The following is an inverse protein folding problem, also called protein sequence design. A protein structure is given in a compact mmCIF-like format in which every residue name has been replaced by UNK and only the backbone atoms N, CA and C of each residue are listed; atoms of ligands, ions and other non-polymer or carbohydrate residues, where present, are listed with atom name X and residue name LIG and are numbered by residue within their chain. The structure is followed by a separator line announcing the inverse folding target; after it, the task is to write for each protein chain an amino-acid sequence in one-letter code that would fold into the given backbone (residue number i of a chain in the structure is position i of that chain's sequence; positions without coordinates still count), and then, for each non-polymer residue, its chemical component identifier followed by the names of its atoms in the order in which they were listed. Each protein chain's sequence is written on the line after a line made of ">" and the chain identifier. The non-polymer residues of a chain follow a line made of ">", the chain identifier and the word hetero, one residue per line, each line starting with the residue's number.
data_IF_825877067313
#
_entry.id   IF_825877067313
#
_cell.length_a   1.000
_cell.length_b   1.000
_cell.length_c   1.000
_cell.angle_alpha   90.00
_cell.angle_beta   90.00
_cell.angle_gamma   90.00
#
_symmetry.space_group_name_H-M   'P 1'
#
loop_
_entity.id
_entity.type
_entity.pdbx_description
1 polymer ?
#
# COMPACT_ATOMS: atom_id res chain seq x y z
N UNK A 1 9.44 -21.65 -12.06
CA UNK A 1 7.94 -21.40 -13.18
C UNK A 1 8.86 -20.48 -14.19
N UNK A 2 8.46 -20.85 -15.50
CA UNK A 2 9.12 -20.39 -16.58
C UNK A 2 7.58 -19.10 -17.16
N UNK A 3 8.38 -17.83 -17.33
CA UNK A 3 7.60 -16.33 -16.92
C UNK A 3 7.44 -16.12 -18.48
N UNK A 4 6.53 -16.54 -19.23
CA UNK A 4 6.11 -17.01 -20.58
C UNK A 4 5.16 -15.49 -21.13
N UNK A 5 4.74 -14.56 -19.94
CA UNK A 5 4.29 -13.61 -20.71
C UNK A 5 4.94 -12.04 -19.24
N UNK A 6 5.28 -10.64 -19.92
CA UNK A 6 5.47 -9.96 -19.31
C UNK A 6 4.75 -8.13 -19.64
N UNK A 7 3.98 -7.78 -18.74
CA UNK A 7 3.53 -6.76 -18.76
C UNK A 7 4.45 -5.54 -18.35
N UNK A 8 4.24 -4.35 -19.83
CA UNK A 8 4.79 -2.99 -18.97
C UNK A 8 4.36 -1.82 -19.50
N UNK A 9 4.24 -0.95 -19.08
CA UNK A 9 3.48 0.57 -18.57
C UNK A 9 4.14 1.42 -19.90
N UNK A 10 5.08 0.85 -20.62
CA UNK A 10 5.74 1.63 -21.62
C UNK A 10 4.85 1.05 -23.28
N UNK A 11 4.58 2.43 -24.35
CA UNK A 11 3.65 2.16 -25.19
C UNK A 11 4.94 0.90 -25.98
N UNK A 12 6.11 1.23 -26.37
CA UNK A 12 7.05 0.52 -27.02
C UNK A 12 7.96 0.05 -26.51
N UNK A 13 8.28 -1.37 -26.05
CA UNK A 13 9.23 -1.58 -25.28
C UNK A 13 10.25 -2.12 -26.65
N UNK A 14 11.32 -1.58 -26.09
CA UNK A 14 12.87 -1.79 -26.74
C UNK A 14 13.36 -3.96 -26.07
N UNK A 15 13.14 -4.44 -27.05
CA UNK A 15 13.27 -5.91 -26.15
C UNK A 15 14.56 -6.40 -26.32
N UNK A 16 15.82 -5.39 -27.03
CA UNK A 16 16.72 -5.60 -27.11
C UNK A 16 17.85 -5.35 -26.09
N UNK A 17 17.10 -4.26 -25.38
CA UNK A 17 17.79 -3.79 -23.99
C UNK A 17 17.13 -4.91 -22.60
N UNK A 18 16.37 -5.85 -22.91
CA UNK A 18 16.22 -6.53 -21.83
C UNK A 18 16.89 -7.88 -21.76
N UNK A 19 17.60 -7.75 -20.31
CA UNK A 19 18.64 -8.87 -20.16
C UNK A 19 18.45 -10.24 -19.68
N UNK A 20 18.42 -11.33 -20.64
CA UNK A 20 17.34 -12.27 -20.51
C UNK A 20 16.26 -12.90 -21.42
N UNK A 21 15.67 -11.67 -22.04
CA UNK A 21 14.51 -12.20 -23.16
C UNK A 21 15.21 -13.08 -24.46
N UNK A 22 16.37 -12.80 -24.58
CA UNK A 22 16.92 -13.74 -25.73
C UNK A 22 16.78 -15.40 -25.04
N UNK A 23 16.86 -15.69 -23.85
CA UNK A 23 17.07 -17.13 -23.57
C UNK A 23 15.74 -17.50 -23.29
N UNK A 24 14.53 -17.38 -23.29
CA UNK A 24 13.26 -17.29 -23.77
C UNK A 24 12.50 -17.28 -24.73
N UNK A 25 12.46 -18.04 -25.69
CA UNK A 25 11.88 -17.98 -27.13
C UNK A 25 10.25 -17.64 -26.55
N UNK A 26 9.65 -18.05 -26.05
CA UNK A 26 8.74 -18.01 -25.66
C UNK A 26 7.58 -16.88 -24.86
N UNK A 27 8.64 -15.98 -24.62
CA UNK A 27 8.31 -14.82 -23.83
C UNK A 27 7.33 -13.83 -24.25
N UNK A 28 6.14 -13.63 -24.06
CA UNK A 28 5.28 -12.76 -25.12
C UNK A 28 5.76 -11.19 -23.82
N UNK A 29 6.50 -9.70 -24.76
CA UNK A 29 5.64 -8.18 -24.00
C UNK A 29 4.75 -7.76 -24.72
N UNK A 30 4.19 -7.54 -23.42
CA UNK A 30 2.81 -6.76 -23.87
C UNK A 30 2.92 -5.46 -23.22
N UNK A 31 2.69 -4.61 -24.07
CA UNK A 31 2.44 -3.08 -23.25
C UNK A 31 0.74 -2.85 -22.64
N UNK A 32 -0.02 -2.63 -21.68
CA UNK A 32 -0.91 -2.22 -21.32
C UNK A 32 -2.32 -1.69 -22.12
N UNK A 33 -1.46 -0.96 -23.35
CA UNK A 33 -1.96 -0.62 -24.30
C UNK A 33 -2.82 -1.29 -25.40
N UNK A 34 -1.30 -2.07 -25.35
CA UNK A 34 -2.11 -3.57 -26.09
C UNK A 34 -3.11 -4.43 -25.70
N UNK A 35 -2.64 -4.86 -24.29
CA UNK A 35 -3.67 -5.31 -23.73
C UNK A 35 -4.99 -5.38 -23.60
N UNK A 36 -5.40 -3.87 -23.37
CA UNK A 36 -6.34 -3.04 -23.38
C UNK A 36 -7.29 -3.33 -24.64
N UNK A 37 -6.82 -2.89 -25.55
CA UNK A 37 -7.12 -3.17 -27.09
C UNK A 37 -7.37 -4.33 -27.40
N UNK A 38 -6.48 -5.08 -27.37
CA UNK A 38 -6.74 -6.66 -27.96
C UNK A 38 -7.45 -7.93 -26.97
N UNK A 39 -7.41 -7.73 -25.37
CA UNK A 39 -7.99 -8.79 -24.87
C UNK A 39 -9.74 -8.54 -25.03
N UNK A 40 -10.48 -10.05 -25.76
CA UNK A 40 -11.73 -9.57 -25.77
C UNK A 40 -11.30 -11.28 -24.56
N UNK A 41 -12.82 -11.34 -23.34
CA UNK A 41 -12.71 -11.96 -22.59
C UNK A 41 -14.04 -13.12 -22.76
N UNK A 42 -13.80 -14.13 -23.12
CA UNK A 42 -14.21 -15.48 -23.67
C UNK A 42 -15.25 -15.90 -23.02
N UNK A 43 -16.44 -15.96 -23.68
CA UNK A 43 -17.88 -16.30 -22.71
C UNK A 43 -17.96 -17.18 -21.76
N UNK A 44 -17.14 -18.23 -21.88
CA UNK A 44 -16.83 -19.53 -21.02
C UNK A 44 -15.84 -19.28 -20.26
N UNK A 45 -15.27 -17.89 -20.05
CA UNK A 45 -14.29 -17.82 -19.32
C UNK A 45 -14.61 -18.28 -17.67
N UNK A 46 -13.64 -18.75 -16.86
CA UNK A 46 -13.99 -19.36 -15.58
C UNK A 46 -12.55 -19.12 -14.88
N UNK A 47 -12.81 -18.76 -13.34
CA UNK A 47 -11.48 -18.38 -12.89
C UNK A 47 -11.21 -20.50 -12.58
N UNK A 48 -9.32 -20.17 -12.72
CA UNK A 48 -9.01 -21.10 -12.08
C UNK A 48 -8.83 -21.65 -10.82
N UNK A 49 -8.85 -23.17 -10.90
CA UNK A 49 -8.85 -23.80 -9.65
C UNK A 49 -7.85 -22.97 -8.79
N UNK A 50 -8.24 -22.64 -7.43
CA UNK A 50 -7.39 -21.55 -6.37
C UNK A 50 -6.49 -22.88 -5.07
N UNK A 51 -5.61 -23.40 -5.75
CA UNK A 51 -5.00 -23.92 -4.91
C UNK A 51 -4.05 -22.64 -3.47
N UNK A 52 -4.75 -22.67 -2.02
CA UNK A 52 -4.47 -21.81 -1.48
C UNK A 52 -3.29 -21.79 -0.27
N UNK A 53 -2.06 -23.08 -0.84
CA UNK A 53 -1.01 -23.09 -0.35
C UNK A 53 -0.30 -23.26 -1.48
N UNK A 54 -0.34 -22.91 -2.68
CA UNK A 54 0.44 -22.60 -4.07
C UNK A 54 0.78 -20.84 -4.04
N UNK A 55 2.17 -20.73 -3.90
CA UNK A 55 2.78 -19.46 -4.65
C UNK A 55 2.20 -18.82 -5.33
N UNK A 56 1.47 -16.84 -4.86
CA UNK A 56 0.95 -16.74 -5.71
C UNK A 56 1.63 -15.19 -6.11
N UNK A 57 2.51 -14.66 -5.28
CA UNK A 57 3.06 -13.70 -4.94
C UNK A 57 4.63 -13.71 -4.86
N UNK A 58 5.60 -13.53 -5.75
CA UNK A 58 7.09 -13.15 -5.67
C UNK A 58 7.25 -11.49 -5.11
N UNK A 59 7.78 -11.62 -3.94
CA UNK A 59 8.75 -10.20 -3.58
C UNK A 59 9.63 -10.10 -3.47
N UNK A 60 10.64 -9.15 -4.00
CA UNK A 60 11.92 -9.25 -4.02
C UNK A 60 12.75 -8.16 -2.87
N UNK A 61 13.53 -8.63 -2.01
CA UNK A 61 13.92 -7.82 -0.83
C UNK A 61 15.32 -7.19 -1.07
N UNK A 62 15.75 -6.56 -0.66
CA UNK A 62 17.68 -6.34 -0.61
C UNK A 62 18.34 -7.09 -0.13
N UNK A 63 17.71 -8.07 0.85
CA UNK A 63 18.66 -8.08 2.01
C UNK A 63 19.78 -8.39 1.95
N UNK A 64 19.97 -8.66 3.71
CA UNK A 64 21.01 -7.88 4.13
C UNK A 64 22.66 -8.07 3.56
N UNK A 65 22.72 -8.98 2.52
CA UNK A 65 23.78 -9.88 1.94
C UNK A 65 23.88 -9.04 0.86
N UNK A 66 23.51 -8.37 0.91
CA UNK A 66 23.55 -7.42 -1.03
C UNK A 66 22.87 -8.02 -1.98
N UNK A 67 22.52 -8.94 -1.85
CA UNK A 67 21.75 -9.89 -3.29
C UNK A 67 20.07 -9.92 -2.63
N UNK A 68 19.41 -9.87 -3.79
CA UNK A 68 18.32 -9.29 -3.59
C UNK A 68 17.51 -10.90 -3.48
N UNK A 69 16.75 -11.30 -2.46
CA UNK A 69 16.15 -12.37 -2.10
C UNK A 69 14.77 -12.33 -2.38
N UNK A 70 14.39 -13.04 -3.36
CA UNK A 70 12.66 -13.50 -3.35
C UNK A 70 11.57 -14.13 -2.39
N UNK A 71 11.17 -13.45 -1.84
CA UNK A 71 10.00 -13.82 -0.64
C UNK A 71 9.00 -14.54 -1.67
N UNK A 72 8.69 -15.78 -1.35
CA UNK A 72 7.61 -16.26 -2.11
C UNK A 72 6.56 -16.63 -0.95
N UNK A 73 5.30 -15.99 -1.24
CA UNK A 73 4.04 -15.97 -0.40
C UNK A 73 3.03 -16.64 -1.13
N UNK A 74 1.98 -17.47 -0.73
CA UNK A 74 0.73 -17.91 -1.32
C UNK A 74 -0.78 -16.99 -0.66
N UNK A 75 -1.04 -17.36 -1.24
CA UNK A 75 -3.06 -17.00 -1.16
C UNK A 75 -3.42 -17.32 0.33
N UNK A 76 -3.06 -18.39 0.68
CA UNK A 76 -3.45 -18.83 2.47
C UNK A 76 -2.30 -17.40 3.12
N UNK A 77 -0.93 -17.34 3.19
CA UNK A 77 -0.25 -16.12 3.65
C UNK A 77 -0.73 -14.67 3.41
N UNK A 78 -1.49 -14.45 2.50
CA UNK A 78 -1.58 -12.68 2.29
C UNK A 78 -2.87 -13.10 2.69
N UNK A 79 -4.27 -13.58 2.46
CA UNK A 79 -5.29 -13.82 3.40
C UNK A 79 -5.68 -14.09 4.66
N UNK A 80 -4.67 -14.67 5.14
CA UNK A 80 -4.94 -14.58 6.84
C UNK A 80 -4.00 -13.49 7.30
N UNK A 81 -3.39 -12.74 6.61
CA UNK A 81 -2.57 -11.97 7.08
C UNK A 81 -3.82 -9.92 7.14
N UNK A 82 -4.82 -10.41 6.22
CA UNK A 82 -5.84 -9.62 5.57
C UNK A 82 -6.56 -9.55 6.71
N UNK A 83 -6.99 -10.81 6.71
CA UNK A 83 -8.38 -11.21 7.81
C UNK A 83 -7.88 -10.90 9.07
N UNK A 84 -6.64 -11.28 9.92
CA UNK A 84 -6.34 -11.18 11.09
C UNK A 84 -5.90 -10.01 11.54
N UNK A 85 -5.49 -9.05 11.02
CA UNK A 85 -5.00 -7.58 11.07
C UNK A 85 -6.52 -6.89 11.26
N UNK A 86 -6.16 -6.51 12.83
CA UNK A 86 -7.54 -5.67 12.93
C UNK A 86 -7.37 -4.16 12.50
N UNK A 87 -8.36 -4.01 11.78
CA UNK A 87 -8.20 -2.27 11.60
C UNK A 87 -9.81 -1.54 12.12
N UNK A 88 -9.94 -0.67 12.43
CA UNK A 88 -11.09 0.02 12.96
C UNK A 88 -11.58 1.09 12.21
N UNK A 89 -11.96 0.19 10.99
CA UNK A 89 -12.32 1.37 9.68
C UNK A 89 -13.78 0.63 9.34
N UNK A 90 -14.81 1.30 9.07
CA UNK A 90 -16.41 0.92 8.47
C UNK A 90 -16.28 0.56 6.72
N UNK A 91 -17.00 -0.45 6.71
CA UNK A 91 -16.93 -0.73 5.31
C UNK A 91 -17.64 0.16 4.23
N UNK A 92 -16.92 0.51 3.21
CA UNK A 92 -17.39 1.58 2.28
C UNK A 92 -16.60 3.13 2.50
N UNK A 93 -15.36 3.25 3.28
CA UNK A 93 -14.41 4.14 3.60
C UNK A 93 -13.56 4.66 2.39
N UNK A 94 -13.08 5.71 2.32
CA UNK A 94 -12.44 6.01 1.24
C UNK A 94 -10.98 5.78 2.12
N UNK A 95 -9.87 5.48 1.26
CA UNK A 95 -8.60 5.40 1.76
C UNK A 95 -7.89 5.95 0.40
N UNK A 96 -6.60 6.79 0.74
CA UNK A 96 -5.52 7.50 -0.25
C UNK A 96 -4.22 6.55 -0.13
N UNK A 97 -4.12 5.79 -1.33
CA UNK A 97 -3.00 5.04 -1.37
C UNK A 97 -2.17 6.14 -2.11
N UNK A 98 -0.90 5.45 -1.33
CA UNK A 98 0.59 6.75 -1.47
C UNK A 98 1.59 6.01 -1.38
N UNK A 99 1.77 4.78 -0.75
CA UNK A 99 2.82 3.99 -0.82
C UNK A 99 3.02 2.76 -1.95
N UNK A 100 4.17 2.69 -2.42
CA UNK A 100 4.00 1.85 -3.79
C UNK A 100 3.82 0.65 -3.85
N UNK A 101 2.67 -0.37 -4.38
CA UNK A 101 1.93 -1.57 -4.52
C UNK A 101 2.80 -2.63 -3.99
N UNK A 102 4.17 -2.21 -5.24
CA UNK A 102 4.97 -3.66 -5.07
C UNK A 102 5.89 -3.89 -3.51
N UNK A 103 5.41 -2.95 -2.63
CA UNK A 103 5.88 -3.41 -1.66
C UNK A 103 4.68 -4.54 -0.51
N UNK A 104 4.96 -5.45 0.18
CA UNK A 104 3.79 -6.08 0.88
C UNK A 104 2.97 -5.50 1.69
N UNK A 105 3.51 -4.43 2.68
CA UNK A 105 2.38 -3.41 3.54
C UNK A 105 1.85 -3.06 2.63
N UNK A 106 1.56 -2.39 1.59
CA UNK A 106 1.15 -1.71 0.79
C UNK A 106 -0.06 -2.46 0.06
N UNK A 107 0.49 -3.68 -0.55
CA UNK A 107 -0.26 -4.60 -1.41
C UNK A 107 -1.10 -5.66 -0.23
N UNK A 108 -0.84 -5.60 0.97
CA UNK A 108 -1.72 -6.45 1.42
C UNK A 108 -2.22 -5.41 2.31
N UNK A 109 -2.03 -4.54 2.99
CA UNK A 109 -2.57 -3.76 3.80
C UNK A 109 -3.52 -2.54 3.71
N UNK A 110 -3.47 -2.26 2.46
CA UNK A 110 -3.73 -0.93 1.79
C UNK A 110 -5.05 -1.48 0.65
N UNK A 111 -4.25 -2.26 -0.04
CA UNK A 111 -4.97 -3.10 -1.43
C UNK A 111 -5.56 -4.08 -1.12
N UNK A 112 -5.53 -5.30 -0.63
CA UNK A 112 -6.24 -6.46 -0.59
C UNK A 112 -7.53 -5.95 0.93
N UNK A 113 -6.86 -5.45 2.32
CA UNK A 113 -7.62 -4.67 2.90
C UNK A 113 -8.70 -3.97 2.92
N UNK A 114 -8.26 -3.20 2.11
CA UNK A 114 -9.03 -2.36 1.29
C UNK A 114 -9.99 -2.51 0.58
N UNK A 115 -9.92 -3.77 -0.28
CA UNK A 115 -11.00 -4.65 -1.34
C UNK A 115 -11.47 -5.42 -0.69
N UNK A 116 -11.36 -6.02 0.54
CA UNK A 116 -11.85 -6.53 2.05
C UNK A 116 -13.03 -5.84 2.70
N UNK A 117 -12.95 -4.62 2.63
CA UNK A 117 -13.48 -3.63 3.19
C UNK A 117 -14.78 -2.88 2.43
N UNK A 118 -14.78 -3.21 1.00
CA UNK A 118 -15.27 -2.28 -0.08
C UNK A 118 -15.25 -1.26 0.16
N UNK A 119 -13.65 -0.45 0.50
CA UNK A 119 -13.42 0.81 0.63
C UNK A 119 -12.96 1.40 -1.11
N UNK A 120 -13.59 2.59 -1.20
CA UNK A 120 -12.75 3.31 -1.88
C UNK A 120 -11.40 3.83 -2.07
N UNK A 121 -10.37 2.87 -3.07
CA UNK A 121 -9.20 3.12 -2.69
C UNK A 121 -8.83 4.21 -3.70
N UNK A 122 -8.45 5.73 -3.29
CA UNK A 122 -8.01 6.87 -4.59
C UNK A 122 -6.39 6.53 -4.30
N UNK A 123 -5.87 6.33 -5.67
CA UNK A 123 -4.63 6.43 -6.02
C UNK A 123 -4.03 7.78 -5.87
N UNK A 124 -3.06 8.34 -5.51
CA UNK A 124 -1.87 9.19 -5.16
C UNK A 124 -1.49 9.56 -6.35
N UNK A 125 -1.10 10.31 -7.67
CA UNK A 125 -0.54 10.60 -8.63
C UNK A 125 0.84 10.94 -8.61
N UNK A 126 0.92 11.67 -7.11
CA UNK A 126 2.57 12.15 -6.76
C UNK A 126 2.83 12.50 -5.62
N UNK A 127 3.46 12.27 -4.36
CA UNK A 127 3.92 12.25 -2.86
C UNK A 127 3.98 14.25 -2.54
N UNK A 128 4.06 14.70 -3.82
CA UNK A 128 4.05 16.52 -4.15
C UNK A 128 2.58 16.99 -4.06
N UNK A 129 1.78 16.17 -4.61
CA UNK A 129 0.31 16.10 -4.43
C UNK A 129 -0.41 15.50 -3.38
N UNK A 130 0.20 14.84 -2.63
CA UNK A 130 -0.40 14.43 -1.45
C UNK A 130 -1.31 14.91 -0.82
N UNK A 131 -1.28 16.27 0.17
CA UNK A 131 -1.90 17.32 0.76
C UNK A 131 -3.05 17.42 -0.13
N UNK A 132 -2.82 18.08 -1.37
CA UNK A 132 -3.92 18.30 -1.97
C UNK A 132 -5.67 16.91 -2.41
N UNK A 133 -4.35 15.88 -2.65
CA UNK A 133 -5.23 14.96 -2.75
C UNK A 133 -5.68 14.20 -1.69
N UNK A 134 -5.37 14.54 -0.40
CA UNK A 134 -6.07 14.51 0.85
C UNK A 134 -7.29 15.41 1.40
N UNK A 135 -7.36 16.66 0.82
CA UNK A 135 -8.38 17.33 0.72
C UNK A 135 -9.22 17.41 -0.65
N UNK A 136 -9.08 16.74 -1.74
CA UNK A 136 -9.94 16.29 -2.33
C UNK A 136 -10.90 15.12 -2.22
N UNK A 137 -9.75 13.85 -1.65
CA UNK A 137 -10.54 12.57 -1.37
C UNK A 137 -10.77 12.08 -0.14
N UNK A 138 -10.42 13.44 0.94
CA UNK A 138 -10.99 12.95 2.06
C UNK A 138 -11.35 11.72 2.99
N UNK A 139 -9.87 10.97 2.64
CA UNK A 139 -9.81 9.73 2.77
C UNK A 139 -9.85 10.02 5.07
N UNK A 140 -10.26 8.48 5.31
CA UNK A 140 -10.77 8.26 6.31
C UNK A 140 -9.58 7.43 7.10
N UNK A 141 -8.98 6.82 6.47
CA UNK A 141 -7.77 5.60 6.77
C UNK A 141 -6.23 6.43 5.61
N UNK A 142 -5.29 6.21 5.99
CA UNK A 142 -3.56 6.40 5.12
C UNK A 142 -2.90 5.50 5.83
N UNK A 143 -2.19 4.59 4.43
CA UNK A 143 -1.00 3.49 5.42
C UNK A 143 0.37 4.77 4.98
N UNK A 144 1.01 5.56 6.29
CA UNK A 144 2.59 5.90 5.80
C UNK A 144 3.42 5.41 6.57
N UNK A 145 4.84 5.79 6.37
CA UNK A 145 6.32 5.35 6.61
C UNK A 145 6.59 6.50 7.66
N UNK A 146 7.44 6.19 8.70
CA UNK A 146 7.79 7.34 9.56
C UNK A 146 7.78 8.73 8.63
N UNK A 147 8.88 9.09 7.97
CA UNK A 147 9.56 9.61 7.06
C UNK A 147 8.34 10.99 6.25
N UNK A 148 7.31 9.94 6.02
CA UNK A 148 5.96 10.90 5.71
C UNK A 148 5.23 11.73 7.11
N UNK A 149 4.77 10.71 8.27
CA UNK A 149 4.70 11.30 9.15
C UNK A 149 5.02 12.81 9.92
N UNK A 150 6.71 12.46 9.72
CA UNK A 150 7.35 13.37 10.38
C UNK A 150 7.45 14.89 8.88
N UNK A 151 7.25 14.66 8.23
CA UNK A 151 7.10 15.62 7.25
C UNK A 151 5.62 16.29 7.07
N UNK A 152 4.55 15.79 7.78
CA UNK A 152 3.49 16.60 7.18
C UNK A 152 3.13 16.74 8.93
N UNK A 153 3.84 16.30 9.66
CA UNK A 153 3.71 17.41 11.26
C UNK A 153 4.49 18.68 11.11
N UNK A 154 6.02 18.45 10.43
CA UNK A 154 6.14 19.80 10.27
C UNK A 154 5.52 20.68 9.93
N UNK A 155 4.09 20.46 8.66
CA UNK A 155 3.94 21.42 7.94
C UNK A 155 2.49 21.28 9.14
N UNK A 156 1.98 20.98 9.35
CA UNK A 156 0.94 20.95 10.12
C UNK A 156 1.56 22.11 11.61
N UNK A 157 2.65 22.03 12.19
CA UNK A 157 3.37 22.70 12.98
C UNK A 157 3.58 24.17 12.94
N UNK A 158 3.98 24.62 11.78
CA UNK A 158 4.06 25.67 10.98
C UNK A 158 2.78 26.37 10.75
N UNK A 159 1.57 26.18 10.84
CA UNK A 159 0.34 26.60 11.03
C UNK A 159 0.32 27.53 11.85
N UNK A 160 -0.49 28.60 11.82
CA UNK A 160 -0.67 29.57 12.86
C UNK A 160 -1.21 28.86 14.36
N UNK A 161 0.02 29.33 15.06
CA UNK A 161 -0.33 28.28 16.61
C UNK A 161 -1.29 28.66 17.54
N UNK A 162 -2.27 29.83 17.53
CA UNK A 162 -3.23 30.78 17.69
C UNK A 162 -4.67 29.38 17.69
N UNK A 163 -4.60 28.61 16.23
CA UNK A 163 -5.99 28.35 15.90
C UNK A 163 -5.85 26.61 16.60
N UNK A 164 -7.01 26.33 17.20
CA UNK A 164 -7.37 24.88 17.67
C UNK A 164 -6.73 23.84 16.83
N UNK A 165 -5.47 22.45 17.27
CA UNK A 165 -4.75 21.73 16.53
C UNK A 165 -5.94 21.16 15.51
N UNK A 166 -7.05 20.34 16.32
CA UNK A 166 -8.47 19.56 15.43
C UNK A 166 -8.39 20.48 14.29
N UNK A 167 -8.51 22.06 13.84
CA UNK A 167 -9.80 22.83 12.59
C UNK A 167 -8.11 23.20 11.97
N UNK A 168 -6.78 23.08 12.36
CA UNK A 168 -5.72 22.77 11.73
C UNK A 168 -5.68 22.09 10.37
N UNK A 169 -5.89 20.35 11.63
CA UNK A 169 -5.95 19.05 10.89
C UNK A 169 -6.96 19.14 9.91
N UNK A 170 -8.28 19.30 10.59
CA UNK A 170 -9.37 19.38 9.47
C UNK A 170 -9.45 20.02 7.75
N UNK A 171 -8.33 21.39 7.93
CA UNK A 171 -8.30 22.26 6.93
C UNK A 171 -7.41 21.57 5.69
N UNK A 172 -6.25 21.18 6.81
CA UNK A 172 -4.76 20.30 5.89
C UNK A 172 -5.09 19.03 5.01
N UNK A 173 -6.48 18.22 5.38
CA UNK A 173 -6.73 16.84 5.55
C UNK A 173 -7.83 16.63 4.67
N UNK A 174 -8.86 17.48 4.92
CA UNK A 174 -10.05 17.79 3.95
C UNK A 174 -11.19 17.39 5.60
N UNK A 175 -10.59 17.07 6.44
CA UNK A 175 -11.95 16.98 7.41
C UNK A 175 -12.14 15.75 7.92
N UNK A 176 -11.84 14.20 7.19
CA UNK A 176 -12.55 12.81 7.57
C UNK A 176 -10.70 11.70 8.26
N UNK A 177 -9.56 12.41 8.15
CA UNK A 177 -8.78 11.71 8.08
C UNK A 177 -8.79 11.38 9.92
N UNK A 178 -8.88 10.12 10.72
CA UNK A 178 -9.08 9.65 11.94
C UNK A 178 -7.58 8.49 12.14
N UNK A 179 -7.51 7.87 11.32
CA UNK A 179 -6.07 7.20 11.29
C UNK A 179 -4.87 7.14 10.33
N UNK A 180 -4.26 7.05 10.91
CA UNK A 180 -2.70 6.97 10.10
C UNK A 180 -2.14 5.56 10.45
N UNK A 181 -1.98 4.10 9.62
CA UNK A 181 -1.55 2.95 9.88
C UNK A 181 0.58 3.17 9.38
N UNK A 182 0.78 3.50 10.40
CA UNK A 182 2.59 3.96 10.20
C UNK A 182 3.61 2.63 10.25
N UNK A 183 3.99 2.12 9.13
CA UNK A 183 4.72 0.79 9.57
C UNK A 183 6.32 1.10 8.84
N UNK A 184 7.23 -0.11 7.81
CA UNK A 184 8.29 -0.30 8.09
C UNK A 184 9.45 0.40 8.40
N UNK A 185 9.48 1.25 9.45
CA UNK A 185 10.55 1.60 9.87
C UNK A 185 10.12 2.06 11.39
N UNK A 186 11.12 2.60 12.11
CA UNK A 186 11.04 3.05 13.82
C UNK A 186 10.17 4.37 13.49
N UNK A 187 9.45 4.70 13.97
CA UNK A 187 8.26 5.90 14.31
C UNK A 187 8.76 6.37 16.44
N UNK A 188 9.41 7.83 16.05
CA UNK A 188 9.08 8.22 17.24
C UNK A 188 7.54 8.45 18.01
N UNK A 189 8.02 7.83 19.60
CA UNK A 189 6.34 7.92 20.18
C UNK A 189 5.66 9.86 20.28
N UNK A 190 6.82 10.27 19.99
CA UNK A 190 6.34 12.06 20.21
C UNK A 190 5.45 11.84 19.10
N UNK A 191 5.39 11.24 17.92
CA UNK A 191 4.22 11.84 16.71
C UNK A 191 2.86 11.10 17.02
N UNK A 192 2.96 10.46 17.46
CA UNK A 192 1.76 9.58 18.47
C UNK A 192 1.08 10.12 18.75
N UNK A 193 1.94 10.79 20.22
CA UNK A 193 1.27 11.57 20.74
C UNK A 193 0.95 12.87 20.25
N UNK A 194 1.70 13.58 19.55
CA UNK A 194 1.50 14.88 18.89
C UNK A 194 -0.03 14.76 18.13
N UNK A 195 0.25 13.37 17.32
CA UNK A 195 -1.37 13.48 15.96
C UNK A 195 -2.03 13.34 16.98
N UNK A 196 -2.45 12.98 17.97
CA UNK A 196 -3.76 12.63 18.78
C UNK A 196 -4.28 14.08 19.21
N UNK A 197 -3.40 15.34 19.27
CA UNK A 197 -3.78 16.65 19.77
C UNK A 197 -4.48 16.85 18.13
N UNK A 198 -4.34 16.28 17.43
CA UNK A 198 -5.15 16.65 16.09
C UNK A 198 -5.99 16.42 15.80
N UNK A 199 -6.32 15.10 16.37
CA UNK A 199 -7.75 14.22 16.23
C UNK A 199 -7.31 12.76 15.42
N UNK A 200 -6.37 12.95 15.23
CA UNK A 200 -5.65 11.57 14.15
C UNK A 200 -5.18 10.72 15.26
N UNK A 201 -5.09 9.63 15.02
CA UNK A 201 -4.46 8.29 16.08
C UNK A 201 -3.33 7.44 14.74
N UNK A 202 -2.13 7.78 15.06
CA UNK A 202 -1.28 6.61 14.58
C UNK A 202 -1.15 5.44 14.87
N UNK A 203 -1.51 4.43 14.22
CA UNK A 203 -1.40 2.65 14.86
C UNK A 203 -0.56 2.62 13.80
N UNK A 204 0.66 2.02 14.85
CA UNK A 204 1.53 1.27 14.37
C UNK A 204 1.80 -0.10 14.28
N UNK A 205 2.45 -0.66 13.20
CA UNK A 205 2.74 -2.01 12.61
C UNK A 205 4.39 -2.56 12.70
N UNK A 206 4.62 -3.95 13.13
CA UNK A 206 5.66 -4.23 12.76
C UNK A 206 5.51 -5.63 12.33
N UNK A 207 7.08 -5.59 10.65
CA UNK A 207 6.16 -6.68 10.15
C UNK A 207 7.78 -6.64 9.14
N UNK A 208 7.49 -7.86 8.15
CA UNK A 208 8.53 -7.69 7.21
C UNK A 208 7.94 -8.97 6.00
N UNK A 209 8.32 -8.64 4.92
CA UNK A 209 7.83 -9.18 3.50
C UNK A 209 7.57 -10.83 3.60
N UNK A 210 8.58 -11.65 4.11
CA UNK A 210 8.32 -12.74 4.48
C UNK A 210 7.27 -13.49 5.42
N UNK A 211 6.24 -12.49 6.50
CA UNK A 211 5.45 -12.28 7.41
C UNK A 211 3.83 -12.02 6.62
N UNK A 212 3.89 -11.65 5.62
CA UNK A 212 2.72 -11.02 4.63
C UNK A 212 1.83 -9.93 4.99
N UNK A 213 2.43 -8.71 5.61
CA UNK A 213 3.61 -8.67 6.22
C UNK A 213 3.36 -8.46 7.44
N UNK A 214 2.47 -8.15 8.20
CA UNK A 214 2.49 -7.71 9.60
C UNK A 214 2.42 -8.78 10.57
N UNK A 215 3.46 -8.58 11.61
CA UNK A 215 3.48 -9.61 12.55
C UNK A 215 2.66 -9.10 14.05
N UNK A 216 2.65 -7.45 14.45
CA UNK A 216 2.00 -7.25 15.13
C UNK A 216 1.61 -5.58 14.87
N UNK A 217 0.36 -5.61 15.47
CA UNK A 217 -0.02 -3.62 15.25
C UNK A 217 -0.64 -3.39 16.66
N UNK A 218 -0.62 -2.09 16.47
CA UNK A 218 -0.90 -1.10 17.55
C UNK A 218 -3.07 -1.17 16.90
N UNK A 219 -3.78 -1.17 17.92
CA UNK A 219 -5.05 -0.90 17.57
C UNK A 219 -5.68 0.09 18.28
N UNK A 220 -7.11 0.72 18.10
CA UNK A 220 -7.07 1.84 18.68
C UNK A 220 -7.61 1.67 20.24
N UNK A 221 -7.45 0.96 20.95
CA UNK A 221 -7.89 0.13 22.19
C UNK A 221 -6.77 0.04 22.93
N UNK A 222 -5.52 -0.82 21.89
CA UNK A 222 -4.50 -0.67 22.56
C UNK A 222 -3.57 -0.18 21.65
N UNK A 223 -2.96 1.11 21.38
CA UNK A 223 -2.56 2.01 21.19
C UNK A 223 -1.39 2.06 22.20
N UNK A 224 0.15 1.55 21.93
CA UNK A 224 1.08 2.04 23.04
C UNK A 224 2.23 2.70 22.07
N UNK A 225 2.51 3.68 22.20
CA UNK A 225 3.91 4.21 20.92
C UNK A 225 5.00 3.62 21.47
#
# INVERSE_FOLDING_TARGET
>A
PEMNIVFTMEKKVDIEHLEGADSNPQLAILSFEQLRNEITIPDDFAFADQDKDKMCTLMYTSGTTGKSKGVMLSQFNLAQNVENVYVNLEPGVTILSVLPIHHAFCLTMEWMKGISLGATICINDSLLHMLKNMKRFQPVGMLMVPLMVETIYKKLKDVNPLLPKKLVAKEAFGGKLEYIFCGGAYLDPMYVTEFKKYGIDILQGYGMTECSPVICSNNHRYNRP
#
